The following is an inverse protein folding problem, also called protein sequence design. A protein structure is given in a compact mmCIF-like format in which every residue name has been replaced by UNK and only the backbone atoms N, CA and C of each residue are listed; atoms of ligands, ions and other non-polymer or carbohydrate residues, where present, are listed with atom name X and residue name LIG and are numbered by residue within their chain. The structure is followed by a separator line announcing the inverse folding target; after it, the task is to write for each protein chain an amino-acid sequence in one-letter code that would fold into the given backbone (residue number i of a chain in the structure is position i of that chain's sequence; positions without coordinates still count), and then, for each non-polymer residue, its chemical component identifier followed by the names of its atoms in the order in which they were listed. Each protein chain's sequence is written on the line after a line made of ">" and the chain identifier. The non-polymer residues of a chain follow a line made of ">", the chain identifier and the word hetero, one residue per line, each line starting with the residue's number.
data_IF_019831886036
#
_entry.id   IF_019831886036
#
_cell.length_a   1.000
_cell.length_b   1.000
_cell.length_c   1.000
_cell.angle_alpha   90.00
_cell.angle_beta   90.00
_cell.angle_gamma   90.00
#
_symmetry.space_group_name_H-M   'P 1'
#
loop_
_entity.id
_entity.type
_entity.pdbx_description
1 polymer ?
#
# COMPACT_ATOMS: atom_id res chain seq x y z
N UNK A 1 18.56 -13.00 2.09
CA UNK A 1 19.27 -13.36 3.60
C UNK A 1 18.53 -14.29 4.14
N UNK A 2 19.36 -15.30 4.63
CA UNK A 2 18.50 -16.65 5.30
C UNK A 2 19.00 -16.11 7.31
N UNK A 3 17.85 -16.20 8.02
CA UNK A 3 18.07 -16.54 9.15
C UNK A 3 17.64 -17.83 9.57
N UNK A 4 18.96 -18.46 11.21
CA UNK A 4 18.43 -19.35 11.42
C UNK A 4 18.00 -19.55 13.02
N UNK A 5 17.27 -20.15 13.29
CA UNK A 5 16.63 -20.74 15.01
C UNK A 5 15.82 -19.72 15.21
N UNK A 6 15.06 -19.27 13.88
CA UNK A 6 13.99 -18.28 13.73
C UNK A 6 12.59 -19.12 14.62
N UNK A 7 11.65 -17.85 15.05
CA UNK A 7 10.22 -18.34 15.23
C UNK A 7 9.45 -18.16 14.51
N UNK A 8 8.68 -18.22 13.73
CA UNK A 8 7.54 -17.43 13.05
C UNK A 8 6.59 -17.52 13.88
N UNK A 9 6.43 -16.24 13.99
CA UNK A 9 4.38 -16.05 14.81
C UNK A 9 3.65 -15.62 13.14
N UNK A 10 2.66 -16.62 13.15
CA UNK A 10 1.62 -16.41 11.95
C UNK A 10 1.07 -15.16 12.70
N UNK A 11 -0.39 -14.57 11.45
CA UNK A 11 -0.74 -13.56 11.99
C UNK A 11 -2.04 -14.07 12.73
N UNK A 12 -2.45 -15.23 13.02
CA UNK A 12 -3.25 -15.64 13.78
C UNK A 12 -2.41 -16.10 15.07
N UNK A 13 -1.67 -15.60 15.41
CA UNK A 13 -0.87 -15.67 16.84
C UNK A 13 -0.12 -16.97 16.90
N UNK A 14 -0.56 -18.61 15.90
CA UNK A 14 0.24 -19.68 15.83
C UNK A 14 1.69 -19.69 15.51
N UNK A 15 2.33 -20.14 16.68
CA UNK A 15 4.33 -19.87 16.72
C UNK A 15 4.38 -21.47 15.89
N UNK A 16 5.81 -21.27 14.65
CA UNK A 16 6.67 -22.68 14.95
C UNK A 16 7.93 -22.47 14.94
N UNK A 17 8.74 -23.06 15.91
CA UNK A 17 9.78 -22.57 16.32
C UNK A 17 10.75 -23.49 15.33
N UNK A 18 12.17 -22.73 15.33
CA UNK A 18 13.06 -23.49 14.96
C UNK A 18 13.28 -23.62 13.77
N UNK A 19 13.03 -22.81 12.50
CA UNK A 19 13.33 -23.14 10.98
C UNK A 19 14.10 -22.10 10.53
N UNK A 20 14.82 -22.31 9.18
CA UNK A 20 15.45 -20.86 8.17
C UNK A 20 14.16 -20.71 7.54
N UNK A 21 14.85 -19.25 7.71
CA UNK A 21 13.81 -18.26 6.94
C UNK A 21 13.96 -17.27 6.16
N UNK A 22 13.88 -17.51 4.90
CA UNK A 22 14.53 -16.56 4.00
C UNK A 22 14.01 -14.85 3.72
N UNK A 23 14.66 -14.04 4.33
CA UNK A 23 14.15 -12.75 4.12
C UNK A 23 15.02 -12.51 2.52
N UNK A 24 13.50 -11.94 1.68
CA UNK A 24 14.18 -11.29 0.49
C UNK A 24 13.30 -10.08 0.10
N UNK A 25 14.41 -8.85 0.20
CA UNK A 25 14.53 -7.53 0.06
C UNK A 25 13.14 -7.37 -0.26
N UNK A 26 12.42 -7.51 -0.70
CA UNK A 26 10.74 -7.15 -1.42
C UNK A 26 9.66 -7.51 -0.39
N UNK A 27 9.97 -7.68 0.82
CA UNK A 27 8.67 -7.69 1.68
C UNK A 27 7.65 -8.96 1.41
N UNK A 28 8.08 -10.18 0.85
CA UNK A 28 7.85 -11.28 0.66
C UNK A 28 8.67 -12.38 1.29
N UNK A 29 8.17 -13.12 1.88
CA UNK A 29 8.84 -14.18 2.60
C UNK A 29 8.30 -15.46 1.30
N UNK A 30 9.20 -16.25 0.96
CA UNK A 30 9.40 -17.29 0.58
C UNK A 30 9.80 -18.52 1.83
N UNK A 31 8.77 -19.50 1.82
CA UNK A 31 8.75 -20.47 2.67
C UNK A 31 9.28 -22.07 1.71
N UNK A 32 10.42 -22.17 2.50
CA UNK A 32 10.88 -23.59 2.22
C UNK A 32 12.17 -23.76 1.60
N UNK A 33 13.10 -24.13 1.90
CA UNK A 33 13.64 -25.11 2.00
C UNK A 33 15.17 -25.82 2.99
N UNK A 34 15.18 -27.16 3.13
CA UNK A 34 16.05 -27.31 3.80
C UNK A 34 17.37 -27.42 4.20
N UNK A 35 17.81 -26.47 3.66
CA UNK A 35 18.96 -25.75 3.99
C UNK A 35 19.00 -24.45 2.72
N UNK A 36 19.74 -23.76 3.30
CA UNK A 36 20.54 -22.48 2.45
C UNK A 36 21.03 -22.98 1.66
N UNK A 37 21.71 -22.08 0.54
CA UNK A 37 22.80 -22.92 -0.33
C UNK A 37 24.49 -22.16 0.47
N UNK A 38 25.25 -23.02 0.44
CA UNK A 38 26.51 -22.92 1.27
C UNK A 38 26.88 -21.71 1.18
N UNK A 39 26.86 -20.64 0.38
CA UNK A 39 27.59 -19.18 -0.12
C UNK A 39 26.41 -18.19 0.05
N UNK A 40 25.26 -18.38 0.88
CA UNK A 40 24.33 -17.60 1.63
C UNK A 40 24.71 -17.29 2.82
N UNK A 41 24.42 -15.49 2.84
CA UNK A 41 24.63 -14.77 3.87
C UNK A 41 23.40 -15.32 5.38
N UNK A 42 24.08 -16.22 6.61
CA UNK A 42 23.39 -16.64 7.12
C UNK A 42 23.41 -15.61 8.50
N UNK A 43 22.05 -15.48 8.92
CA UNK A 43 22.22 -14.32 10.70
C UNK A 43 21.75 -15.88 11.19
N UNK A 44 22.30 -15.71 12.55
CA UNK A 44 21.82 -16.21 14.13
C UNK A 44 20.71 -15.14 14.19
N UNK A 45 18.84 -15.48 14.21
CA UNK A 45 18.36 -15.14 14.78
C UNK A 45 17.64 -15.19 16.22
N UNK A 46 18.65 -15.94 17.04
CA UNK A 46 18.04 -15.95 18.71
C UNK A 46 17.68 -14.66 19.23
N UNK A 47 17.01 -14.35 19.62
CA UNK A 47 16.08 -13.37 20.32
C UNK A 47 16.23 -12.26 19.23
N UNK A 48 16.02 -12.34 18.11
CA UNK A 48 15.42 -10.77 17.16
C UNK A 48 13.92 -11.03 16.93
N UNK A 49 13.45 -10.32 17.52
CA UNK A 49 12.32 -9.91 16.61
C UNK A 49 12.01 -9.09 15.76
N UNK A 50 11.40 -9.85 14.16
CA UNK A 50 11.65 -9.17 13.24
C UNK A 50 9.82 -9.09 12.92
N UNK A 51 9.63 -8.38 12.53
CA UNK A 51 7.63 -7.43 12.18
C UNK A 51 7.89 -7.79 10.67
N UNK A 52 7.40 -8.64 10.36
CA UNK A 52 7.13 -8.54 8.41
C UNK A 52 5.60 -7.28 8.80
N UNK A 53 5.84 -6.65 7.69
CA UNK A 53 4.55 -6.08 7.26
C UNK A 53 3.82 -5.45 8.18
N UNK A 54 4.63 -4.46 8.70
CA UNK A 54 4.26 -4.07 10.68
C UNK A 54 2.77 -3.23 10.33
N UNK A 55 2.89 -2.70 9.02
CA UNK A 55 1.36 -1.63 9.23
C UNK A 55 0.62 -2.34 7.51
N UNK A 56 0.23 -3.67 7.31
CA UNK A 56 -0.63 -4.43 6.15
C UNK A 56 -2.15 -4.42 7.00
N UNK A 57 -2.35 -4.08 8.56
CA UNK A 57 -4.00 -3.82 9.01
C UNK A 57 -4.42 -2.56 8.57
N UNK A 58 -3.37 -1.66 8.48
CA UNK A 58 -3.66 -0.50 8.61
C UNK A 58 -3.81 0.21 7.25
N UNK A 59 -2.83 -0.07 6.18
CA UNK A 59 -3.10 -0.43 4.94
C UNK A 59 -4.07 -1.03 4.07
N UNK A 60 -4.74 -2.24 4.30
CA UNK A 60 -5.97 -2.64 4.05
C UNK A 60 -7.34 -1.83 5.11
N UNK A 61 -6.98 -1.64 6.03
CA UNK A 61 -7.92 -0.81 6.49
C UNK A 61 -8.16 0.64 5.88
N UNK A 62 -7.32 1.28 5.29
CA UNK A 62 -7.25 3.08 4.68
C UNK A 62 -7.98 2.16 3.11
N UNK A 63 -7.36 1.75 2.82
CA UNK A 63 -7.74 1.43 1.58
C UNK A 63 -9.00 0.80 1.39
N UNK A 64 -9.91 0.23 2.10
CA UNK A 64 -11.38 -0.91 2.16
C UNK A 64 -11.98 0.89 3.00
N UNK A 65 -11.77 1.69 3.37
CA UNK A 65 -12.53 3.05 3.64
C UNK A 65 -12.24 3.79 2.32
N UNK A 66 -10.79 4.02 1.77
CA UNK A 66 -11.33 5.12 0.46
C UNK A 66 -12.14 4.52 -0.50
N UNK A 67 -12.23 3.01 -1.08
CA UNK A 67 -12.71 2.44 -1.95
C UNK A 67 -14.71 2.79 -1.15
N UNK A 68 -14.97 2.04 0.00
CA UNK A 68 -15.89 2.71 0.66
C UNK A 68 -16.38 3.61 0.56
N UNK A 69 -15.83 4.51 1.25
CA UNK A 69 -16.18 5.71 1.01
C UNK A 69 -17.08 6.01 2.65
N UNK A 70 -15.72 5.28 3.40
CA UNK A 70 -16.42 5.14 4.88
C UNK A 70 -15.25 6.39 5.44
N UNK A 71 -16.23 7.74 5.70
CA UNK A 71 -15.14 8.93 6.39
C UNK A 71 -15.08 8.14 7.97
N UNK A 72 -15.96 7.94 8.76
CA UNK A 72 -15.89 7.47 9.81
C UNK A 72 -14.49 6.12 9.73
N UNK A 73 -14.45 5.13 9.37
CA UNK A 73 -13.13 4.30 9.29
C UNK A 73 -11.52 5.09 9.16
N UNK A 74 -12.11 6.09 8.00
CA UNK A 74 -10.45 6.77 7.68
C UNK A 74 -9.96 7.66 8.86
N UNK A 75 -11.37 8.09 9.45
CA UNK A 75 -11.15 9.12 10.54
C UNK A 75 -10.50 8.50 11.69
N UNK A 76 -10.53 7.45 12.27
CA UNK A 76 -10.38 6.23 13.05
C UNK A 76 -8.83 6.06 13.15
N UNK A 77 -8.23 6.00 11.59
CA UNK A 77 -6.92 5.92 10.96
C UNK A 77 -5.87 7.04 11.35
N UNK A 78 -6.54 8.19 10.88
CA UNK A 78 -6.11 9.27 10.96
C UNK A 78 -5.31 9.93 12.01
N UNK A 79 -4.05 10.67 12.42
CA UNK A 79 -3.41 11.14 13.59
C UNK A 79 -4.13 12.19 13.04
N UNK A 80 -4.44 13.58 14.28
CA UNK A 80 -5.11 14.61 14.42
C UNK A 80 -4.29 15.58 13.71
N UNK A 81 -3.02 15.56 13.24
CA UNK A 81 -1.84 16.16 12.63
C UNK A 81 -1.95 15.71 11.57
N UNK A 82 -2.85 15.13 10.62
CA UNK A 82 -2.56 14.76 9.71
C UNK A 82 -2.49 15.67 8.22
N UNK A 83 -1.35 15.31 7.55
CA UNK A 83 -1.12 16.15 6.16
C UNK A 83 -1.37 15.31 4.76
N UNK A 84 -2.09 15.66 4.26
CA UNK A 84 -2.32 14.56 2.68
C UNK A 84 -1.81 16.13 1.45
N UNK A 85 -1.20 15.13 0.66
CA UNK A 85 -1.00 16.20 -0.26
C UNK A 85 -0.73 15.14 -1.84
N UNK A 86 -0.97 15.33 -3.06
CA UNK A 86 -1.50 14.74 -3.96
C UNK A 86 -0.63 15.74 -5.36
N UNK A 87 -0.13 15.09 -5.94
CA UNK A 87 0.71 15.59 -7.36
C UNK A 87 0.25 16.16 -7.93
N UNK A 88 -0.88 16.38 -8.90
CA UNK A 88 -1.53 17.04 -9.23
C UNK A 88 -2.27 18.29 -9.37
N UNK A 89 -2.16 18.72 -7.76
CA UNK A 89 -2.23 20.45 -7.46
C UNK A 89 -1.14 21.11 -6.55
N UNK A 90 -0.60 19.96 -5.95
CA UNK A 90 0.33 19.99 -4.87
C UNK A 90 -0.15 20.43 -3.83
N UNK A 91 -0.73 20.87 -3.34
CA UNK A 91 -1.63 21.24 -1.91
C UNK A 91 -1.93 20.56 -0.85
N UNK A 92 -1.00 20.54 0.41
CA UNK A 92 -0.87 20.00 1.26
C UNK A 92 -2.50 20.42 1.94
N UNK A 93 -3.44 19.24 2.32
CA UNK A 93 -4.46 19.76 3.04
C UNK A 93 -4.50 18.90 4.38
N UNK A 94 -5.13 19.55 5.18
CA UNK A 94 -5.65 18.49 6.86
C UNK A 94 -5.98 17.56 6.85
N UNK A 95 -6.72 16.79 7.78
CA UNK A 95 -7.70 15.81 8.11
C UNK A 95 -8.77 16.06 7.48
N UNK A 96 -9.28 17.13 8.18
CA UNK A 96 -10.97 17.80 7.65
C UNK A 96 -10.80 17.60 6.04
N UNK A 97 -9.84 18.47 5.10
CA UNK A 97 -10.01 18.63 3.71
C UNK A 97 -10.06 17.01 3.24
N UNK A 98 -8.72 16.21 4.00
CA UNK A 98 -8.87 14.96 3.34
C UNK A 98 -9.99 14.02 3.48
N UNK A 99 -10.96 13.86 4.45
CA UNK A 99 -12.06 13.29 4.86
C UNK A 99 -13.17 14.19 4.48
N UNK A 100 -13.13 15.33 3.96
CA UNK A 100 -14.20 15.45 2.53
C UNK A 100 -13.97 15.20 1.63
N UNK A 101 -12.82 14.80 1.08
CA UNK A 101 -12.72 14.24 -0.52
C UNK A 101 -12.85 12.27 -0.60
N UNK A 102 -12.80 11.88 0.54
CA UNK A 102 -13.72 10.63 0.61
C UNK A 102 -14.31 10.73 0.54
N UNK A 103 -15.38 11.76 1.49
CA UNK A 103 -16.77 11.86 1.76
C UNK A 103 -17.42 12.24 -0.20
N UNK A 104 -16.87 13.22 -0.63
CA UNK A 104 -16.99 13.93 -2.12
C UNK A 104 -17.21 12.50 -3.08
N UNK A 105 -15.72 11.60 -3.41
CA UNK A 105 -15.51 10.34 -4.09
C UNK A 105 -16.68 9.55 -4.11
N UNK A 106 -17.38 9.21 -2.70
CA UNK A 106 -18.40 8.30 -2.86
C UNK A 106 -19.74 8.94 -2.97
N UNK A 107 -19.68 10.35 -3.29
CA UNK A 107 -20.81 11.06 -3.92
C UNK A 107 -20.91 11.25 -5.51
N UNK A 108 -19.17 11.01 -6.01
CA UNK A 108 -19.06 11.38 -7.49
C UNK A 108 -19.00 9.66 -8.52
N UNK A 109 -18.93 8.69 -7.50
CA UNK A 109 -18.63 7.11 -8.16
C UNK A 109 -19.75 6.93 -7.91
N UNK A 110 -20.39 6.03 -8.58
CA UNK A 110 -21.22 4.66 -8.55
C UNK A 110 -20.69 3.68 -8.12
N UNK A 111 -19.94 3.37 -8.68
CA UNK A 111 -18.83 2.42 -8.17
C UNK A 111 -17.57 2.59 -8.26
N UNK A 112 -16.47 1.96 -7.42
CA UNK A 112 -14.80 2.31 -6.94
C UNK A 112 -14.50 1.34 -6.88
N UNK A 113 -13.49 0.62 -7.57
CA UNK A 113 -12.34 -0.79 -7.49
C UNK A 113 -11.14 -0.31 -7.17
N UNK A 114 -10.32 -1.30 -6.04
CA UNK A 114 -8.84 -0.99 -6.17
C UNK A 114 -8.51 -2.22 -6.39
N UNK A 115 -7.46 -2.12 -7.90
CA UNK A 115 -7.35 -3.70 -8.55
C UNK A 115 -5.66 -2.96 -8.33
N UNK A 116 -4.72 -4.65 -8.86
CA UNK A 116 -3.47 -4.40 -8.89
C UNK A 116 -3.06 -3.84 -7.74
N UNK A 117 -3.13 -4.36 -6.28
CA UNK A 117 -3.13 -3.63 -5.04
C UNK A 117 -1.38 -4.18 -4.99
N UNK A 118 -0.58 -3.24 -5.07
CA UNK A 118 1.32 -3.63 -4.19
C UNK A 118 1.74 -3.17 -3.56
N UNK A 119 2.21 -3.59 -2.34
CA UNK A 119 2.48 -3.11 -1.45
C UNK A 119 4.68 -3.27 -0.70
N UNK A 120 5.21 -2.11 -0.65
CA UNK A 120 6.27 -2.21 -0.17
C UNK A 120 6.28 -1.92 1.24
N UNK A 121 6.51 -2.22 2.40
CA UNK A 121 6.50 -2.09 3.80
C UNK A 121 8.15 -1.03 4.62
N UNK A 122 7.98 -0.67 5.15
CA UNK A 122 8.93 0.12 5.55
C UNK A 122 8.78 0.49 7.20
N UNK A 123 9.55 0.84 7.72
CA UNK A 123 10.07 1.16 9.32
C UNK A 123 8.07 1.99 10.17
N UNK A 124 8.55 3.02 8.87
CA UNK A 124 7.61 4.43 9.23
C UNK A 124 6.30 4.32 8.56
N UNK A 125 5.92 3.23 7.96
CA UNK A 125 4.54 3.27 7.04
C UNK A 125 5.18 2.03 5.69
N UNK A 126 4.68 2.65 4.53
CA UNK A 126 4.47 1.58 3.32
C UNK A 126 4.22 2.65 1.91
N UNK A 127 4.37 2.29 1.64
CA UNK A 127 4.16 2.38 -0.17
C UNK A 127 3.16 1.68 -0.75
N UNK A 128 2.14 1.89 -1.39
CA UNK A 128 1.27 1.64 -2.17
C UNK A 128 0.73 1.80 -3.80
N UNK A 129 1.02 0.64 -4.63
CA UNK A 129 0.52 0.55 -5.94
C UNK A 129 -0.72 0.15 -6.04
N UNK A 130 -1.84 1.01 -6.46
CA UNK A 130 -3.08 0.57 -7.02
C UNK A 130 -3.76 1.23 -8.58
N UNK A 131 -3.78 0.60 -9.01
CA UNK A 131 -5.40 0.91 -10.12
C UNK A 131 -6.37 1.02 -9.71
N UNK A 132 -7.03 2.36 -9.04
CA UNK A 132 -8.58 2.60 -9.03
C UNK A 132 -9.23 2.30 -10.77
N UNK A 133 -10.31 1.88 -10.30
CA UNK A 133 -11.43 1.73 -11.64
C UNK A 133 -12.73 2.76 -11.01
N UNK A 134 -12.94 3.37 -11.27
CA UNK A 134 -14.34 3.84 -11.02
C UNK A 134 -14.83 4.32 -12.09
N UNK A 135 -16.44 4.08 -11.63
CA UNK A 135 -17.71 4.58 -12.71
C UNK A 135 -17.78 6.06 -11.96
N UNK A 136 -18.34 7.06 -12.96
CA UNK A 136 -19.17 8.00 -12.21
C UNK A 136 -20.27 8.34 -12.76
N UNK A 137 -21.37 8.81 -12.20
CA UNK A 137 -22.32 9.02 -11.76
C UNK A 137 -23.56 8.66 -13.09
N UNK A 138 -22.65 9.04 -14.32
CA UNK A 138 -23.35 9.46 -15.67
C UNK A 138 -22.85 7.88 -16.24
N UNK A 139 -21.87 7.01 -15.82
CA UNK A 139 -21.99 5.80 -15.88
C UNK A 139 -20.41 5.49 -16.84
N UNK A 140 -19.77 6.86 -17.32
CA UNK A 140 -18.51 6.99 -17.84
C UNK A 140 -17.35 6.19 -16.72
N UNK A 141 -16.54 5.01 -17.30
CA UNK A 141 -15.42 4.56 -16.90
C UNK A 141 -14.36 5.46 -16.67
N UNK A 142 -13.72 5.39 -15.46
CA UNK A 142 -12.32 5.98 -15.25
C UNK A 142 -11.15 5.02 -14.68
N UNK A 143 -9.51 5.02 -15.20
CA UNK A 143 -8.89 4.18 -14.45
C UNK A 143 -8.16 5.19 -14.14
N UNK A 144 -7.67 5.29 -12.97
CA UNK A 144 -6.50 6.05 -12.55
C UNK A 144 -5.37 4.90 -11.84
N UNK A 145 -4.15 5.21 -12.14
CA UNK A 145 -2.90 4.69 -11.56
C UNK A 145 -1.97 5.68 -10.66
N UNK A 146 -2.07 4.82 -9.69
CA UNK A 146 -1.43 5.47 -8.22
C UNK A 146 -0.56 5.28 -7.36
N UNK A 147 -0.34 5.67 -7.22
CA UNK A 147 0.97 5.67 -5.94
C UNK A 147 0.58 5.93 -4.47
N UNK A 148 0.53 5.57 -3.63
CA UNK A 148 0.78 6.47 -2.38
C UNK A 148 1.55 6.11 -0.82
N UNK A 149 2.58 6.82 -0.83
CA UNK A 149 3.54 7.19 0.27
C UNK A 149 2.62 7.29 1.74
N UNK A 150 2.65 6.34 2.40
CA UNK A 150 1.89 6.55 3.58
C UNK A 150 3.10 6.32 5.21
N UNK A 151 2.84 7.20 6.02
CA UNK A 151 3.26 7.48 7.13
C UNK A 151 2.63 7.10 8.29
N UNK A 152 3.26 6.19 9.27
CA UNK A 152 2.26 5.62 10.27
C UNK A 152 3.13 5.81 11.30
N UNK A 153 2.96 6.46 12.40
CA UNK A 153 2.89 6.69 13.78
C UNK A 153 2.23 6.45 14.75
N UNK A 154 2.74 5.28 15.90
CA UNK A 154 1.46 4.97 17.15
C UNK A 154 0.33 4.38 16.66
N UNK A 155 0.40 3.96 15.73
CA UNK A 155 -0.75 2.91 15.03
C UNK A 155 -1.70 3.89 14.37
N UNK A 156 -1.45 5.48 13.74
CA UNK A 156 -2.40 6.15 12.83
C UNK A 156 -1.01 6.59 11.78
N UNK A 157 -1.89 7.52 10.92
CA UNK A 157 -1.46 7.51 9.31
C UNK A 157 -1.55 9.09 10.19
N UNK A 158 0.13 9.42 9.85
CA UNK A 158 0.22 11.26 9.92
C UNK A 158 0.88 11.78 8.83
N UNK A 159 1.10 10.97 7.33
CA UNK A 159 1.34 11.93 6.32
C UNK A 159 0.76 10.51 5.39
N UNK A 160 0.24 11.65 4.30
CA UNK A 160 0.41 10.82 3.03
C UNK A 160 0.37 11.30 1.87
N UNK A 161 1.30 11.15 1.12
CA UNK A 161 1.99 11.60 -0.22
C UNK A 161 1.13 10.66 -1.28
N UNK A 162 0.31 11.73 -2.19
CA UNK A 162 -0.41 10.51 -3.67
C UNK A 162 0.30 11.10 -4.68
N UNK A 163 1.01 10.38 -5.71
CA UNK A 163 0.56 10.42 -6.90
C UNK A 163 0.13 9.45 -7.64
N UNK A 164 -0.98 10.26 -8.49
CA UNK A 164 -2.14 9.47 -9.69
C UNK A 164 -1.47 10.09 -11.09
N UNK A 165 -1.96 9.34 -11.57
CA UNK A 165 -1.79 9.36 -13.17
C UNK A 165 -3.19 8.97 -13.83
N UNK A 166 -4.09 9.44 -14.12
CA UNK A 166 -5.78 9.28 -14.72
C UNK A 166 -5.50 9.73 -15.81
N UNK A 167 -6.09 9.00 -17.03
CA UNK A 167 -6.73 9.57 -18.13
C UNK A 167 -7.88 9.09 -19.09
N UNK A 168 -9.04 9.25 -19.61
CA UNK A 168 -10.23 8.62 -20.16
C UNK A 168 -9.83 7.19 -20.37
N UNK A 169 -10.20 5.77 -20.19
CA UNK A 169 -9.86 4.87 -20.49
C UNK A 169 -9.16 4.76 -22.02
N UNK A 170 -7.92 4.41 -22.06
CA UNK A 170 -7.35 3.60 -23.06
C UNK A 170 -7.45 4.28 -24.39
N UNK A 171 -7.19 5.24 -24.72
CA UNK A 171 -6.88 5.92 -25.92
C UNK A 171 -6.28 4.40 -26.59
N UNK A 172 -7.09 3.91 -27.52
CA UNK A 172 -6.61 3.34 -29.05
C UNK A 172 -6.75 3.62 -29.65
N UNK A 173 -4.97 4.56 -30.30
CA UNK A 173 -4.68 4.69 -31.34
C UNK A 173 -4.06 5.00 -31.74
N UNK A 174 -3.15 4.91 -32.87
CA UNK A 174 -1.79 4.68 -32.79
C UNK A 174 -0.48 5.50 -32.67
N UNK A 175 0.47 5.08 -32.40
CA UNK A 175 1.67 6.36 -32.37
C UNK A 175 2.36 5.60 -33.72
N UNK A 176 1.92 6.48 -34.84
CA UNK A 176 2.74 6.15 -36.21
C UNK A 176 3.13 7.53 -35.86
N UNK A 177 4.60 8.02 -36.60
CA UNK A 177 5.61 9.35 -36.45
C UNK A 177 6.66 9.23 -35.57
N UNK A 178 7.73 8.35 -35.48
CA UNK A 178 8.82 9.31 -36.59
C UNK A 178 9.68 10.05 -35.67
N UNK A 179 10.62 9.38 -35.46
CA UNK A 179 12.63 10.08 -35.60
C UNK A 179 13.02 9.14 -35.61
N UNK A 180 13.61 8.96 -36.67
CA UNK A 180 15.40 8.07 -36.76
C UNK A 180 16.07 9.12 -37.40
N UNK A 181 17.18 9.81 -37.15
CA UNK A 181 18.05 10.21 -36.82
C UNK A 181 18.67 10.52 -36.29
#
# INVERSE_FOLDING_TARGET
>A
MWLRDATVVERDGSARPGRWVEVVPTGRHQEGHDRPAADAQILDAAGLEIVAAPHDAIADALLAAIVGGDVAAAAALYADDLVVWHNHDGIDRDKAESLELIAAMARTYRALEATDVRRDHLADGYVQRTVFRAVDAAGNDEIVDTMMRVWVADARITRIEEYAVGGAAAEGEGRDGEHRT
#
